data_IF_141914731786
#
_entry.id   IF_141914731786
#
_cell.length_a   1.000
_cell.length_b   1.000
_cell.length_c   1.000
_cell.angle_alpha   90.00
_cell.angle_beta   90.00
_cell.angle_gamma   90.00
#
_symmetry.space_group_name_H-M   'P 1'
#
loop_
_entity.id
_entity.type
_entity.pdbx_description
1 polymer ?
#
# COMPACT_ATOMS: atom_id res chain seq x y z
N UNK A 1 55.50 34.13 -46.29
CA UNK A 1 57.25 32.94 -46.93
C UNK A 1 57.28 32.04 -46.45
N UNK A 2 57.12 31.02 -47.19
CA UNK A 2 57.18 30.19 -48.23
C UNK A 2 56.53 28.88 -48.69
N UNK A 3 55.92 28.84 -49.53
CA UNK A 3 56.17 28.15 -50.92
C UNK A 3 56.18 26.57 -50.55
N UNK A 4 55.54 26.00 -51.08
CA UNK A 4 55.30 24.90 -52.23
C UNK A 4 55.60 23.45 -52.38
N UNK A 5 55.31 22.85 -52.78
CA UNK A 5 55.53 20.77 -53.42
C UNK A 5 54.66 19.69 -53.60
N UNK A 6 53.97 20.15 -54.34
CA UNK A 6 52.82 18.74 -54.45
C UNK A 6 54.28 18.09 -55.56
N UNK A 7 53.98 16.74 -55.25
CA UNK A 7 53.89 15.90 -56.65
C UNK A 7 53.47 14.39 -56.83
N UNK A 8 52.31 14.65 -57.86
CA UNK A 8 51.52 13.69 -58.35
C UNK A 8 52.75 12.24 -59.05
N UNK A 9 52.34 11.22 -58.97
CA UNK A 9 52.44 9.72 -60.20
C UNK A 9 51.64 8.58 -59.21
N UNK A 10 50.63 8.46 -59.26
CA UNK A 10 50.15 7.35 -61.19
C UNK A 10 50.24 5.90 -60.38
N UNK A 11 49.22 5.46 -60.90
CA UNK A 11 48.09 3.98 -61.36
C UNK A 11 48.94 3.01 -61.59
N UNK A 12 48.75 2.17 -60.86
CA UNK A 12 48.68 0.82 -61.41
C UNK A 12 47.37 -0.24 -60.74
N UNK A 13 47.07 -0.28 -62.20
CA UNK A 13 45.64 -1.56 -62.06
C UNK A 13 46.29 -2.92 -61.32
N UNK A 14 45.28 -3.49 -60.77
CA UNK A 14 45.58 -5.27 -60.34
C UNK A 14 44.59 -5.35 -59.63
N UNK A 15 43.74 -5.90 -60.51
CA UNK A 15 41.80 -6.79 -59.82
C UNK A 15 42.88 -8.00 -59.23
N UNK A 16 42.12 -8.56 -57.91
CA UNK A 16 42.30 -9.93 -57.44
C UNK A 16 40.89 -10.13 -57.33
N UNK A 17 40.24 -11.51 -57.65
CA UNK A 17 38.95 -12.23 -57.67
C UNK A 17 38.67 -12.39 -56.32
N UNK A 18 37.16 -11.83 -55.82
CA UNK A 18 36.88 -12.13 -54.02
C UNK A 18 36.09 -13.44 -54.22
N UNK A 19 36.38 -14.38 -54.15
CA UNK A 19 35.67 -15.41 -53.12
C UNK A 19 34.29 -14.80 -52.33
N UNK A 20 33.45 -14.41 -52.74
CA UNK A 20 31.79 -14.19 -52.20
C UNK A 20 31.63 -15.86 -50.74
N UNK A 21 32.10 -15.48 -49.49
CA UNK A 21 32.00 -16.35 -48.62
C UNK A 21 30.88 -15.49 -48.49
N UNK A 22 29.29 -16.31 -48.73
CA UNK A 22 28.24 -15.93 -47.87
C UNK A 22 28.15 -16.77 -46.20
N UNK A 23 28.60 -15.90 -45.46
CA UNK A 23 28.49 -16.19 -44.07
C UNK A 23 26.95 -16.18 -44.05
N UNK A 24 26.26 -16.97 -43.12
CA UNK A 24 25.07 -16.80 -43.27
C UNK A 24 25.06 -16.20 -41.31
N UNK A 25 24.42 -14.98 -41.57
CA UNK A 25 24.65 -14.21 -40.14
C UNK A 25 23.27 -15.10 -39.62
N UNK A 26 23.18 -16.35 -38.62
CA UNK A 26 21.98 -15.98 -37.75
C UNK A 26 21.80 -15.24 -37.14
N UNK A 27 20.47 -14.36 -37.21
CA UNK A 27 20.12 -13.34 -36.38
C UNK A 27 20.36 -13.68 -34.58
N UNK A 28 21.00 -12.93 -34.56
CA UNK A 28 21.27 -12.41 -33.02
C UNK A 28 20.21 -12.59 -32.76
N UNK A 29 19.38 -13.40 -31.91
CA UNK A 29 18.11 -12.80 -30.86
C UNK A 29 18.54 -12.10 -29.99
N UNK A 30 18.84 -10.63 -30.12
CA UNK A 30 18.52 -10.11 -29.17
C UNK A 30 17.81 -10.51 -27.33
N UNK A 31 18.75 -10.57 -26.89
CA UNK A 31 18.14 -11.13 -26.00
C UNK A 31 17.42 -9.59 -24.74
N UNK A 32 16.10 -9.64 -25.15
CA UNK A 32 15.64 -8.35 -24.68
C UNK A 32 15.57 -8.64 -23.02
N UNK A 33 15.96 -6.83 -23.10
CA UNK A 33 15.76 -7.04 -21.23
C UNK A 33 14.32 -7.04 -20.79
N UNK A 34 14.10 -7.50 -19.68
CA UNK A 34 12.59 -8.10 -19.15
C UNK A 34 12.01 -6.85 -18.81
N UNK A 35 10.62 -6.49 -19.17
CA UNK A 35 10.16 -5.90 -18.95
C UNK A 35 8.72 -5.93 -18.38
N UNK A 36 8.59 -4.97 -17.48
CA UNK A 36 6.79 -5.23 -16.87
C UNK A 36 5.35 -4.90 -18.55
N UNK A 37 5.11 -6.13 -17.53
CA UNK A 37 3.73 -5.94 -19.15
C UNK A 37 2.84 -4.71 -18.35
N UNK A 38 3.11 -4.03 -17.28
CA UNK A 38 1.91 -3.19 -16.81
C UNK A 38 0.74 -3.64 -15.96
N UNK A 39 0.02 -3.34 -15.51
CA UNK A 39 -1.36 -3.49 -14.48
C UNK A 39 -2.26 -4.76 -15.45
N UNK A 40 -2.18 -6.16 -14.91
CA UNK A 40 -3.15 -6.62 -15.45
C UNK A 40 -4.72 -6.25 -14.70
N UNK A 41 -5.91 -6.69 -16.08
CA UNK A 41 -6.75 -5.97 -15.80
C UNK A 41 -7.68 -7.24 -14.92
N UNK A 42 -8.34 -6.78 -14.55
CA UNK A 42 -9.56 -7.71 -13.78
C UNK A 42 -10.57 -8.44 -14.15
N UNK A 43 -10.32 -9.43 -14.19
CA UNK A 43 -11.43 -10.42 -14.53
C UNK A 43 -12.61 -10.13 -14.50
N UNK A 44 -13.81 -10.38 -15.17
CA UNK A 44 -14.73 -10.13 -14.37
C UNK A 44 -15.64 -10.21 -13.28
N UNK A 45 -14.80 -11.30 -12.70
CA UNK A 45 -14.71 -11.69 -10.88
C UNK A 45 -14.15 -11.17 -10.40
N UNK A 46 -13.28 -10.30 -10.36
CA UNK A 46 -12.35 -9.47 -9.82
C UNK A 46 -12.32 -8.24 -9.71
N UNK A 47 -13.60 -7.62 -10.88
CA UNK A 47 -13.44 -6.30 -11.49
C UNK A 47 -14.43 -5.03 -10.06
N UNK A 48 -14.99 -5.94 -8.57
CA UNK A 48 -15.69 -5.67 -8.14
C UNK A 48 -15.70 -5.51 -6.67
N UNK A 49 -15.56 -5.65 -5.62
CA UNK A 49 -15.51 -6.08 -4.11
C UNK A 49 -16.13 -7.12 -3.96
N UNK A 50 -15.73 -8.12 -3.59
CA UNK A 50 -16.94 -9.37 -3.61
C UNK A 50 -16.41 -9.79 -2.13
N UNK A 51 -16.98 -10.52 -1.24
CA UNK A 51 -17.53 -10.94 0.04
C UNK A 51 -16.31 -12.07 0.09
N UNK A 52 -15.75 -12.53 1.06
CA UNK A 52 -15.27 -13.93 1.76
C UNK A 52 -16.08 -15.36 0.99
N UNK A 53 -15.63 -16.37 0.27
CA UNK A 53 -16.88 -17.01 0.48
C UNK A 53 -17.02 -18.13 1.70
N UNK A 54 -18.25 -18.24 1.80
CA UNK A 54 -18.69 -18.82 2.70
C UNK A 54 -19.23 -18.17 4.36
N UNK A 55 -19.58 -16.70 3.93
CA UNK A 55 -20.18 -16.03 4.83
C UNK A 55 -21.61 -16.16 4.92
N UNK A 56 -22.24 -16.14 6.57
CA UNK A 56 -23.08 -15.97 6.91
C UNK A 56 -24.16 -15.56 6.28
N UNK A 57 -25.85 -15.79 5.55
CA UNK A 57 -26.80 -14.30 5.73
C UNK A 57 -26.57 -12.95 6.65
N UNK A 58 -26.31 -12.99 7.99
CA UNK A 58 -25.74 -11.66 8.58
C UNK A 58 -24.48 -11.49 8.44
N UNK A 59 -23.48 -12.14 8.29
CA UNK A 59 -22.07 -11.73 7.83
C UNK A 59 -22.25 -11.08 6.51
N UNK A 60 -22.84 -11.33 5.75
CA UNK A 60 -23.07 -11.14 3.85
C UNK A 60 -23.82 -9.16 4.70
N UNK A 61 -24.84 -9.16 5.61
CA UNK A 61 -25.75 -7.73 5.61
C UNK A 61 -24.99 -6.99 6.02
N UNK A 62 -23.75 -7.76 6.87
CA UNK A 62 -22.86 -6.70 7.62
C UNK A 62 -21.61 -6.00 6.65
N UNK A 63 -21.31 -7.29 5.97
CA UNK A 63 -20.25 -6.71 4.93
C UNK A 63 -20.82 -5.52 3.43
N UNK A 64 -21.87 -5.90 3.30
CA UNK A 64 -22.77 -5.23 2.50
C UNK A 64 -22.79 -3.91 3.31
N UNK A 65 -23.27 -3.66 4.52
CA UNK A 65 -23.19 -2.29 4.92
C UNK A 65 -22.48 -1.43 5.56
N UNK A 66 -21.24 -2.00 5.73
CA UNK A 66 -19.34 -1.56 5.56
C UNK A 66 -19.17 -0.94 4.35
N UNK A 67 -19.58 -1.99 3.14
CA UNK A 67 -19.24 -1.49 2.09
C UNK A 67 -20.04 -0.26 1.20
N UNK A 68 -21.44 -0.03 1.87
CA UNK A 68 -22.17 1.19 1.44
C UNK A 68 -21.65 2.77 2.36
N UNK A 69 -21.43 2.34 3.38
CA UNK A 69 -20.73 3.11 4.64
C UNK A 69 -19.52 3.40 3.58
N UNK A 70 -18.34 2.60 3.68
CA UNK A 70 -17.03 3.08 3.09
C UNK A 70 -17.34 3.73 1.68
N UNK A 71 -18.38 3.54 0.77
CA UNK A 71 -18.98 4.75 -0.50
C UNK A 71 -18.78 6.14 -0.01
N UNK A 72 -19.59 5.98 1.00
CA UNK A 72 -20.08 7.07 1.64
C UNK A 72 -19.29 8.51 1.29
N UNK A 73 -20.25 9.81 0.37
CA UNK A 73 -19.63 11.17 0.79
C UNK A 73 -19.63 11.81 2.05
N UNK A 74 -19.10 12.00 2.85
CA UNK A 74 -18.76 12.80 3.91
C UNK A 74 -19.07 14.36 3.90
N UNK A 75 -19.66 15.29 4.43
CA UNK A 75 -19.94 16.61 4.31
C UNK A 75 -19.66 16.94 6.08
N UNK A 76 -19.70 18.37 5.48
CA UNK A 76 -19.63 19.07 6.68
C UNK A 76 -21.27 18.81 7.67
N UNK A 77 -21.96 19.68 6.87
CA UNK A 77 -23.25 19.73 7.90
C UNK A 77 -24.36 19.28 7.15
N UNK A 78 -25.51 19.06 7.22
CA UNK A 78 -26.71 18.38 6.32
C UNK A 78 -26.90 17.23 5.98
N UNK A 79 -27.64 16.86 6.02
CA UNK A 79 -28.02 14.73 5.20
C UNK A 79 -27.79 14.07 6.02
N UNK A 80 -27.38 12.76 5.47
CA UNK A 80 -27.35 11.61 6.68
C UNK A 80 -26.01 11.33 6.63
N UNK A 81 -25.05 11.30 5.95
CA UNK A 81 -23.21 11.62 6.01
C UNK A 81 -22.81 12.79 6.24
N UNK A 82 -23.06 12.78 7.60
CA UNK A 82 -22.42 14.39 7.89
C UNK A 82 -21.48 14.07 9.40
N UNK A 83 -20.12 14.77 9.52
CA UNK A 83 -19.32 15.09 10.17
C UNK A 83 -18.19 15.16 9.76
N UNK A 84 -17.64 15.38 8.60
CA UNK A 84 -16.72 15.72 7.83
C UNK A 84 -15.99 16.67 8.78
N UNK A 85 -14.21 16.30 9.46
CA UNK A 85 -13.78 17.35 10.34
C UNK A 85 -13.59 18.77 9.68
N UNK A 86 -13.32 19.75 10.35
CA UNK A 86 -12.46 21.16 9.96
C UNK A 86 -11.35 20.73 9.02
N UNK A 87 -10.37 19.95 9.20
CA UNK A 87 -9.14 19.31 8.40
C UNK A 87 -9.30 17.91 8.09
N UNK A 88 -9.16 17.66 7.01
CA UNK A 88 -9.32 16.41 6.23
C UNK A 88 -8.31 16.10 4.56
N UNK A 89 -8.23 14.86 4.48
CA UNK A 89 -7.16 14.92 3.46
C UNK A 89 -8.50 13.96 1.96
N UNK A 90 -9.53 13.61 2.91
CA UNK A 90 -10.43 13.33 1.40
C UNK A 90 -12.05 13.18 2.36
N UNK A 91 -12.86 12.94 1.72
CA UNK A 91 -14.26 13.19 2.27
C UNK A 91 -15.21 11.53 2.00
N UNK A 92 -14.53 10.44 1.38
CA UNK A 92 -14.52 9.50 1.08
C UNK A 92 -13.64 8.08 1.11
N UNK A 93 -13.86 7.36 2.04
CA UNK A 93 -12.40 5.66 1.74
C UNK A 93 -12.58 5.54 0.69
N UNK A 94 -13.43 5.18 -0.48
CA UNK A 94 -13.58 4.27 -1.19
C UNK A 94 -12.51 5.29 -2.56
N UNK A 95 -12.75 7.03 -2.73
CA UNK A 95 -12.07 7.21 -3.65
C UNK A 95 -10.64 7.27 -3.71
N UNK A 96 -9.78 6.83 -1.84
CA UNK A 96 -8.42 6.89 -2.20
C UNK A 96 -7.92 5.56 -2.67
N UNK A 97 -8.94 4.70 -1.76
CA UNK A 97 -9.03 3.38 -1.56
C UNK A 97 -9.45 2.34 -3.12
N UNK A 98 -9.51 2.43 -4.52
CA UNK A 98 -10.01 1.89 -5.47
C UNK A 98 -9.25 1.38 -6.36
N UNK A 99 -8.14 0.93 -6.28
CA UNK A 99 -7.37 0.38 -7.24
C UNK A 99 -7.25 -1.30 -6.19
N UNK A 100 -7.61 -2.39 -7.38
CA UNK A 100 -8.38 -2.39 -8.61
C UNK A 100 -9.71 -1.87 -8.74
N UNK A 101 -10.69 -2.50 -7.01
CA UNK A 101 -11.98 -2.29 -6.72
C UNK A 101 -11.80 -0.96 -5.65
N UNK A 102 -13.09 -1.32 -5.19
CA UNK A 102 -13.24 -0.52 -3.98
C UNK A 102 -12.59 -1.31 -2.63
N UNK A 103 -11.61 -1.28 -1.74
CA UNK A 103 -11.14 -1.62 -0.43
C UNK A 103 -9.85 -1.83 -1.49
N UNK A 104 -9.29 -1.47 -2.34
CA UNK A 104 -7.82 -1.53 -3.09
C UNK A 104 -6.96 -0.34 -2.25
N UNK A 105 -6.38 -0.21 -3.19
CA UNK A 105 -4.79 1.25 -2.95
C UNK A 105 -5.28 2.47 -4.19
N UNK A 106 -4.32 3.30 -3.63
CA UNK A 106 -4.44 4.11 -4.83
C UNK A 106 -5.05 4.21 -6.70
N UNK A 107 -5.87 4.61 -7.05
CA UNK A 107 -5.92 4.67 -8.30
C UNK A 107 -5.14 5.87 -9.29
N UNK A 108 -4.90 5.53 -10.31
CA UNK A 108 -4.50 6.01 -11.58
C UNK A 108 -4.45 7.42 -11.30
N UNK A 109 -6.09 7.88 -11.59
CA UNK A 109 -6.21 9.31 -11.69
C UNK A 109 -6.41 9.80 -9.45
N UNK A 110 -5.53 10.85 -9.40
CA UNK A 110 -5.48 11.15 -7.86
C UNK A 110 -7.18 12.15 -7.98
N UNK A 111 -7.95 11.60 -7.17
CA UNK A 111 -9.57 11.70 -6.94
C UNK A 111 -9.10 13.44 -5.65
N UNK A 112 -8.17 13.88 -5.36
CA UNK A 112 -7.85 14.58 -4.25
C UNK A 112 -8.05 15.85 -5.12
N UNK A 113 -7.61 15.56 -6.30
CA UNK A 113 -7.25 17.25 -7.48
C UNK A 113 -9.13 17.35 -6.99
N UNK A 114 -10.26 16.64 -7.68
CA UNK A 114 -11.52 16.54 -7.79
C UNK A 114 -12.41 17.19 -6.25
N UNK A 115 -11.88 16.68 -5.08
CA UNK A 115 -12.22 17.14 -3.67
C UNK A 115 -11.85 18.21 -3.85
N UNK A 116 -10.89 18.83 -4.06
CA UNK A 116 -10.36 20.06 -3.66
C UNK A 116 -11.27 21.14 -4.66
N UNK A 117 -11.09 20.97 -5.82
CA UNK A 117 -12.25 22.01 -6.45
C UNK A 117 -13.83 21.88 -6.57
N UNK A 118 -14.48 20.71 -6.27
CA UNK A 118 -15.64 20.17 -5.79
C UNK A 118 -16.18 21.24 -4.99
N UNK A 119 -15.52 21.48 -4.10
CA UNK A 119 -16.23 22.29 -2.20
C UNK A 119 -16.01 23.44 -2.55
N UNK A 120 -15.63 23.93 -3.60
CA UNK A 120 -15.58 25.63 -3.91
C UNK A 120 -14.16 26.26 -2.69
N UNK A 121 -13.37 25.40 -1.73
CA UNK A 121 -13.06 25.69 -1.08
C UNK A 121 -11.62 26.82 -1.25
N UNK A 122 -11.23 27.28 -0.61
CA UNK A 122 -9.91 27.77 -1.42
C UNK A 122 -8.64 27.06 -1.02
N UNK A 123 -8.81 25.84 -0.98
CA UNK A 123 -7.76 25.04 -0.61
C UNK A 123 -6.89 24.79 -1.88
N UNK A 124 -5.86 25.14 -1.58
CA UNK A 124 -4.91 24.58 -3.01
C UNK A 124 -4.37 23.29 -2.69
N UNK A 125 -4.51 22.61 -4.02
CA UNK A 125 -3.81 21.36 -4.25
C UNK A 125 -2.64 21.26 -4.08
N UNK A 126 -1.68 20.22 -2.88
CA UNK A 126 -0.54 20.58 -2.89
C UNK A 126 0.10 19.72 -4.18
N UNK A 127 1.58 20.58 -4.45
CA UNK A 127 2.11 19.69 -5.03
C UNK A 127 2.70 18.46 -5.02
N UNK A 128 2.71 17.86 -4.08
CA UNK A 128 2.77 16.15 -4.22
C UNK A 128 1.25 15.43 -4.82
N UNK A 129 0.26 16.29 -5.04
CA UNK A 129 -0.69 15.11 -5.73
C UNK A 129 -1.33 15.82 -7.14
N UNK A 130 -0.87 14.85 -7.56
CA UNK A 130 -1.06 14.97 -9.22
C UNK A 130 -1.68 14.63 -9.77
N UNK A 131 -2.72 15.06 -11.03
CA UNK A 131 -3.47 14.30 -11.79
C UNK A 131 -3.46 12.74 -12.17
N UNK A 132 -2.01 12.28 -12.38
CA UNK A 132 -2.36 10.86 -12.85
C UNK A 132 -1.23 10.24 -11.50
N UNK A 133 -0.80 11.03 -10.80
CA UNK A 133 0.24 10.88 -9.67
C UNK A 133 -0.46 9.78 -8.67
N UNK A 134 0.67 8.82 -7.84
CA UNK A 134 -0.63 8.31 -6.56
C UNK A 134 -1.18 9.51 -5.28
N UNK A 135 -1.93 8.87 -4.75
CA UNK A 135 -3.12 9.50 -3.89
C UNK A 135 -1.83 9.32 -2.38
N UNK A 136 -1.33 10.36 -1.73
CA UNK A 136 -0.56 10.20 -1.07
C UNK A 136 -1.10 11.45 0.63
N UNK A 137 -0.93 10.75 1.40
CA UNK A 137 -0.66 11.28 2.58
C UNK A 137 0.82 12.10 3.00
N UNK A 138 0.47 13.08 3.49
CA UNK A 138 1.93 13.96 4.25
C UNK A 138 1.85 13.33 5.46
N UNK A 139 3.07 13.01 5.69
CA UNK A 139 3.76 13.17 7.12
C UNK A 139 5.17 14.06 7.66
N UNK A 140 5.50 14.20 8.86
CA UNK A 140 6.72 14.89 9.01
C UNK A 140 7.02 13.83 9.99
N UNK A 141 8.65 13.66 9.80
CA UNK A 141 9.63 13.80 10.17
C UNK A 141 9.46 14.24 12.09
N UNK A 142 9.59 15.29 11.65
CA UNK A 142 9.65 15.98 13.08
C UNK A 142 8.57 17.36 13.25
N UNK A 143 7.96 17.77 14.21
CA UNK A 143 7.26 18.96 14.31
C UNK A 143 8.31 19.96 15.77
N UNK A 144 8.40 20.99 14.99
CA UNK A 144 8.82 21.84 16.30
C UNK A 144 10.58 21.38 17.11
N UNK A 145 10.73 20.63 15.96
CA UNK A 145 12.69 19.95 16.62
C UNK A 145 11.91 18.63 17.36
N UNK A 146 10.96 18.35 17.77
CA UNK A 146 10.73 16.72 17.89
C UNK A 146 10.26 16.36 16.54
N UNK A 147 10.86 14.67 17.06
CA UNK A 147 9.86 13.70 16.34
C UNK A 147 8.13 13.60 16.47
N UNK A 148 7.51 13.85 15.05
CA UNK A 148 6.37 13.52 14.87
C UNK A 148 5.85 12.42 14.12
N UNK A 149 6.26 11.77 12.98
CA UNK A 149 5.64 10.95 12.25
C UNK A 149 4.04 11.10 11.86
N UNK A 150 3.45 12.02 12.66
CA UNK A 150 1.74 11.79 12.45
C UNK A 150 1.12 12.18 10.63
N UNK A 151 0.08 12.24 10.53
CA UNK A 151 -0.45 12.34 9.48
C UNK A 151 -0.83 14.12 8.90
N UNK A 152 -0.75 14.59 8.21
CA UNK A 152 -0.52 15.77 8.03
C UNK A 152 -2.17 15.87 7.29
N UNK A 153 -2.95 16.71 7.43
CA UNK A 153 -3.93 17.12 6.31
C UNK A 153 -3.68 18.22 5.79
N UNK A 154 -4.48 18.01 4.81
CA UNK A 154 -3.97 18.30 3.43
C UNK A 154 -5.27 19.58 3.13
N UNK A 155 -6.37 19.41 3.21
CA UNK A 155 -7.10 20.46 3.16
C UNK A 155 -8.16 20.99 4.53
N UNK A 156 -8.78 22.08 4.23
CA UNK A 156 -9.41 22.80 5.69
C UNK A 156 -10.86 23.29 4.75
N UNK A 157 -11.98 23.12 5.61
CA UNK A 157 -13.19 23.74 5.50
C UNK A 157 -13.20 24.99 5.16
N UNK A 158 -12.39 25.83 5.19
CA UNK A 158 -12.48 27.11 5.17
C UNK A 158 -12.72 27.37 3.49
N UNK A 159 -14.05 28.22 3.04
CA UNK A 159 -14.66 28.31 2.09
C UNK A 159 -15.60 27.34 1.01
N UNK A 160 -15.69 26.24 2.08
CA UNK A 160 -16.59 25.14 1.25
C UNK A 160 -18.36 26.25 1.59
N UNK A 161 -19.10 25.96 0.96
CA UNK A 161 -20.25 26.00 1.33
C UNK A 161 -21.36 25.80 2.53
N UNK A 162 -20.44 24.09 2.62
CA UNK A 162 -21.70 23.40 3.96
C UNK A 162 -19.98 23.90 5.15
N UNK A 163 -19.56 24.85 5.51
CA UNK A 163 -18.62 25.18 6.60
C UNK A 163 -19.03 26.36 6.94
N UNK A 164 -19.99 27.01 6.43
CA UNK A 164 -20.07 28.38 7.73
C UNK A 164 -19.61 29.25 7.38
N UNK A 165 -19.40 30.11 8.55
CA UNK A 165 -18.37 31.02 8.71
C UNK A 165 -17.12 29.95 9.26
N UNK A 166 -16.84 29.10 8.90
CA UNK A 166 -15.19 28.71 9.98
C UNK A 166 -14.10 29.47 9.05
N UNK A 167 -12.99 29.24 9.35
CA UNK A 167 -11.64 29.69 8.98
C UNK A 167 -10.94 29.56 9.47
N UNK A 168 -10.16 28.83 8.87
CA UNK A 168 -8.99 27.91 9.44
C UNK A 168 -7.59 28.31 8.26
N UNK A 169 -6.26 27.95 8.51
CA UNK A 169 -5.72 28.11 7.87
C UNK A 169 -5.21 27.12 6.98
N UNK A 170 -5.47 26.85 5.57
CA UNK A 170 -4.30 25.41 5.13
C UNK A 170 -2.89 25.35 5.34
N UNK A 171 -2.71 24.11 5.51
CA UNK A 171 -1.60 23.69 5.78
C UNK A 171 -0.37 24.04 4.39
N UNK A 172 1.02 24.54 5.37
CA UNK A 172 2.04 24.96 4.19
C UNK A 172 2.79 24.46 3.90
N UNK A 173 2.55 23.29 2.74
CA UNK A 173 3.51 22.31 2.14
C UNK A 173 4.32 22.85 1.63
N UNK A 174 5.76 23.73 2.04
CA UNK A 174 6.70 24.82 1.05
C UNK A 174 7.40 23.45 0.50
N UNK A 175 7.36 23.46 -1.33
CA UNK A 175 8.01 23.06 -1.91
C UNK A 175 9.24 23.30 -1.86
N UNK A 176 10.15 21.83 -1.27
CA UNK A 176 11.37 21.96 -1.54
C UNK A 176 12.08 20.80 -2.27
N UNK A 177 11.89 20.67 -3.20
CA UNK A 177 12.81 19.89 -4.29
C UNK A 177 12.11 18.84 -5.26
N UNK A 178 12.71 17.58 -6.04
CA UNK A 178 12.02 16.71 -5.96
C UNK A 178 11.10 16.12 -5.21
N UNK A 179 9.94 15.68 -4.89
CA UNK A 179 8.98 14.72 -3.89
C UNK A 179 9.42 13.10 -4.35
N UNK A 180 9.72 12.84 -5.85
CA UNK A 180 10.29 11.35 -5.79
C UNK A 180 11.50 10.89 -5.22
N UNK A 181 12.71 12.05 -5.42
CA UNK A 181 14.13 12.09 -5.12
C UNK A 181 14.52 12.14 -3.71
N UNK A 182 13.91 13.12 -2.81
CA UNK A 182 14.71 13.92 -2.20
C UNK A 182 15.67 14.58 -2.30
N UNK A 183 15.88 14.92 -3.90
CA UNK A 183 16.93 16.00 -3.95
C UNK A 183 16.57 17.41 -4.02
N UNK A 184 16.72 18.17 -3.14
CA UNK A 184 15.98 19.64 -2.93
C UNK A 184 15.49 20.11 -2.86
N UNK A 185 14.33 19.22 -1.66
CA UNK A 185 13.39 18.92 -1.12
C UNK A 185 13.46 19.37 0.50
N UNK A 186 12.15 20.02 1.43
CA UNK A 186 12.08 19.78 2.70
C UNK A 186 12.15 18.26 3.45
N UNK A 187 13.45 18.18 3.68
CA UNK A 187 13.77 16.15 4.20
C UNK A 187 12.67 16.02 4.97
N UNK A 188 11.96 16.86 5.21
CA UNK A 188 11.13 16.65 6.79
C UNK A 188 9.51 15.79 6.28
N UNK A 189 9.27 16.17 4.87
CA UNK A 189 7.75 15.46 4.72
C UNK A 189 8.49 14.60 3.86
N UNK A 190 7.13 13.77 4.02
CA UNK A 190 7.43 11.72 3.74
C UNK A 190 5.91 11.98 3.36
N UNK A 191 5.54 10.95 2.57
CA UNK A 191 4.81 10.17 1.71
C UNK A 191 4.60 8.46 2.21
N UNK A 192 2.88 8.55 2.32
CA UNK A 192 2.79 6.95 2.14
C UNK A 192 1.04 6.87 0.89
N UNK A 193 0.95 5.99 0.36
CA UNK A 193 -0.16 5.68 -0.16
C UNK A 193 -0.94 4.70 0.66
N UNK A 194 -2.27 4.96 -0.40
CA UNK A 194 -3.72 3.94 0.94
C UNK A 194 -2.60 2.61 0.97
N UNK A 195 -3.06 1.66 1.74
CA UNK A 195 -2.54 0.44 1.88
C UNK A 195 -4.15 -0.23 1.31
N UNK A 196 -3.84 -1.82 0.33
CA UNK A 196 -4.83 -2.30 0.40
C UNK A 196 -5.67 -3.01 1.82
N UNK A 197 -6.70 -3.03 0.92
CA UNK A 197 -7.82 -3.52 2.12
C UNK A 197 -7.79 -4.85 2.27
N UNK A 198 -8.03 -5.28 0.99
CA UNK A 198 -8.53 -6.42 0.33
C UNK A 198 -7.79 -7.54 0.95
N UNK A 199 -8.37 -8.72 1.64
CA UNK A 199 -8.04 -9.92 2.33
C UNK A 199 -7.64 -9.50 3.69
N UNK A 200 -7.40 -8.15 4.18
CA UNK A 200 -7.26 -8.02 5.73
C UNK A 200 -8.01 -8.52 6.62
N UNK A 201 -9.16 -9.72 6.65
CA UNK A 201 -9.44 -10.06 7.86
C UNK A 201 -8.74 -11.50 7.65
N UNK A 202 -8.26 -12.16 6.76
CA UNK A 202 -7.78 -13.13 6.89
C UNK A 202 -5.93 -12.49 7.49
N UNK A 203 -5.63 -11.43 7.41
CA UNK A 203 -4.13 -11.06 8.11
C UNK A 203 -4.55 -11.09 9.40
N UNK A 204 -5.80 -10.34 10.04
CA UNK A 204 -5.60 -10.32 11.23
C UNK A 204 -6.18 -11.63 11.94
N UNK A 205 -6.90 -12.13 11.11
CA UNK A 205 -7.33 -13.59 11.96
C UNK A 205 -6.24 -14.78 11.88
N UNK A 206 -4.81 -14.29 11.27
CA UNK A 206 -3.36 -15.05 11.75
C UNK A 206 -3.47 -15.27 13.22
N UNK A 207 -2.83 -16.15 14.05
CA UNK A 207 -2.86 -15.64 15.42
C UNK A 207 -1.29 -15.10 15.60
N UNK A 208 -0.86 -14.55 16.65
CA UNK A 208 0.58 -14.44 16.92
C UNK A 208 1.96 -14.92 16.70
N UNK A 209 0.91 -16.54 17.40
CA UNK A 209 1.76 -17.94 17.69
C UNK A 209 2.12 -18.37 16.12
N UNK A 210 1.25 -18.43 15.21
CA UNK A 210 2.06 -18.50 13.71
C UNK A 210 2.86 -17.54 13.13
N UNK A 211 2.71 -16.46 13.60
CA UNK A 211 3.41 -15.19 12.74
C UNK A 211 5.19 -15.81 13.79
N UNK A 212 5.24 -15.86 14.81
CA UNK A 212 6.33 -16.13 15.75
C UNK A 212 6.80 -17.49 15.46
N UNK A 213 5.87 -18.79 15.35
CA UNK A 213 6.52 -19.85 14.60
C UNK A 213 7.11 -19.77 12.95
N UNK A 214 6.31 -19.21 12.61
CA UNK A 214 6.92 -18.73 11.13
C UNK A 214 8.85 -17.93 11.29
N UNK A 215 8.79 -17.04 12.02
CA UNK A 215 9.69 -16.71 12.05
C UNK A 215 10.96 -17.17 12.43
N UNK A 216 10.50 -18.20 13.68
CA UNK A 216 11.66 -19.21 14.15
C UNK A 216 12.26 -20.50 12.94
N UNK A 217 10.75 -20.73 12.70
CA UNK A 217 11.18 -22.04 11.44
C UNK A 217 11.97 -21.66 10.05
N UNK A 218 12.05 -20.21 9.83
CA UNK A 218 12.58 -19.62 8.89
C UNK A 218 14.04 -18.96 9.24
N UNK A 219 14.92 -18.93 10.65
CA UNK A 219 15.97 -18.51 10.85
C UNK A 219 17.47 -18.80 10.34
N UNK A 220 17.08 -19.74 10.22
CA UNK A 220 18.27 -20.99 9.71
C UNK A 220 18.41 -20.43 7.87
N UNK A 221 17.25 -20.13 7.39
CA UNK A 221 17.24 -19.81 5.87
C UNK A 221 17.70 -18.43 5.53
N UNK A 222 17.41 -17.79 6.67
CA UNK A 222 17.25 -16.57 6.82
C UNK A 222 18.89 -15.59 6.78
N UNK A 223 19.44 -15.92 7.86
CA UNK A 223 20.81 -16.14 8.48
C UNK A 223 21.47 -16.09 7.16
N UNK A 224 21.51 -17.01 6.38
CA UNK A 224 22.51 -17.19 5.46
C UNK A 224 22.47 -15.81 4.06
N UNK A 225 21.48 -14.77 4.18
CA UNK A 225 21.15 -14.09 2.90
C UNK A 225 21.02 -12.93 3.70
N UNK A 226 21.31 -12.18 5.25
CA UNK A 226 21.53 -11.40 6.07
C UNK A 226 20.00 -10.65 6.35
N UNK A 227 18.78 -11.62 5.86
CA UNK A 227 17.03 -11.39 6.46
C UNK A 227 17.14 -11.71 7.75
N UNK A 228 16.48 -10.51 8.26
CA UNK A 228 15.78 -10.68 9.79
C UNK A 228 14.62 -11.13 9.86
N UNK A 229 14.23 -9.84 10.12
CA UNK A 229 13.23 -9.02 10.51
C UNK A 229 12.52 -9.89 11.91
N UNK A 230 11.46 -8.61 12.79
CA UNK A 230 11.11 -8.94 13.37
C UNK A 230 9.63 -8.04 13.83
N UNK A 231 8.75 -8.69 14.60
CA UNK A 231 7.06 -8.06 14.80
C UNK A 231 7.11 -6.97 15.32
N UNK A 232 6.32 -5.96 14.91
CA UNK A 232 5.88 -4.35 15.62
C UNK A 232 4.89 -5.42 16.29
N UNK A 233 4.54 -4.84 18.05
CA UNK A 233 3.93 -5.83 18.64
C UNK A 233 3.70 -4.03 19.94
N UNK A 234 2.62 -4.70 20.83
CA UNK A 234 1.99 -3.08 21.81
C UNK A 234 2.98 -4.17 22.65
N UNK A 235 3.41 -3.12 23.60
CA UNK A 235 4.33 -4.09 24.78
C UNK A 235 3.52 -4.32 25.84
N UNK A 236 4.26 -5.01 26.72
CA UNK A 236 3.83 -5.75 27.45
C UNK A 236 2.16 -6.67 27.44
N UNK A 237 2.07 -6.72 26.47
CA UNK A 237 0.56 -7.66 25.78
C UNK A 237 1.49 -9.27 25.78
N UNK A 238 0.02 -10.15 26.07
CA UNK A 238 0.05 -11.34 25.65
C UNK A 238 0.00 -12.07 24.58
N UNK A 239 0.39 -12.84 24.02
CA UNK A 239 0.31 -13.16 22.62
C UNK A 239 -0.91 -14.01 22.37
N UNK A 240 -1.42 -13.08 21.59
CA UNK A 240 -3.22 -13.69 21.31
C UNK A 240 -2.80 -14.70 20.01
N UNK A 241 -4.25 -16.09 20.24
CA UNK A 241 -4.06 -17.48 19.47
C UNK A 241 -5.31 -17.48 18.78
N UNK A 242 -6.34 -16.93 18.78
CA UNK A 242 -7.54 -16.25 17.95
C UNK A 242 -7.83 -15.38 17.26
N UNK A 243 -6.35 -14.78 16.71
CA UNK A 243 -6.83 -13.40 16.25
C UNK A 243 -7.73 -12.59 16.53
N UNK A 244 -8.04 -11.82 15.49
CA UNK A 244 -8.81 -10.26 15.74
C UNK A 244 -8.23 -9.21 16.70
N UNK A 245 -7.51 -9.69 17.63
CA UNK A 245 -7.09 -8.44 18.64
C UNK A 245 -5.73 -8.67 19.32
N UNK A 246 -4.89 -9.22 18.02
CA UNK A 246 -3.58 -9.75 18.83
C UNK A 246 -2.21 -8.47 19.54
N UNK A 247 -1.58 -8.98 20.09
CA UNK A 247 -0.22 -8.09 20.52
C UNK A 247 0.54 -7.76 19.36
N UNK A 248 1.24 -9.10 18.25
CA UNK A 248 1.59 -8.52 17.38
C UNK A 248 0.62 -7.36 16.38
N UNK A 249 1.61 -6.03 16.18
CA UNK A 249 0.63 -5.17 15.41
C UNK A 249 0.67 -5.61 13.89
N UNK A 250 -0.13 -5.26 13.02
CA UNK A 250 0.19 -6.07 11.52
C UNK A 250 -0.36 -5.19 10.31
N UNK A 251 -1.00 -3.73 10.73
CA UNK A 251 -1.51 -3.20 9.63
C UNK A 251 -0.91 -1.87 9.86
N UNK A 252 -1.51 -1.04 8.39
CA UNK A 252 -0.51 0.48 7.98
C UNK A 252 1.11 -0.40 7.67
N UNK A 253 2.06 0.76 7.13
CA UNK A 253 3.30 0.34 6.28
C UNK A 253 3.97 -0.20 7.28
N UNK A 254 4.19 0.64 8.24
CA UNK A 254 5.16 -0.15 9.27
C UNK A 254 4.44 -1.10 10.89
N UNK A 255 3.35 -1.84 10.38
CA UNK A 255 2.56 -2.53 11.16
C UNK A 255 1.82 -1.62 12.16
N UNK A 256 1.59 -0.48 12.49
CA UNK A 256 1.65 0.12 13.77
C UNK A 256 0.55 -0.41 14.36
N UNK A 257 -1.02 -0.52 13.13
CA UNK A 257 -2.07 -1.43 14.14
C UNK A 257 -2.07 -2.25 14.35
N UNK A 258 -2.97 -2.46 15.47
CA UNK A 258 -3.03 -4.37 15.79
C UNK A 258 -4.46 -4.85 15.38
N UNK A 259 -5.66 -4.25 14.98
CA UNK A 259 -6.56 -4.76 14.16
C UNK A 259 -7.15 -3.48 13.48
N UNK A 260 -8.35 -4.50 12.80
CA UNK A 260 -9.45 -3.54 11.17
C UNK A 260 -9.87 -2.53 12.58
N UNK A 261 -10.33 -2.32 13.32
CA UNK A 261 -11.19 -2.05 14.03
C UNK A 261 -10.68 -0.66 14.32
N UNK A 262 -9.25 -0.46 14.88
CA UNK A 262 -8.00 0.23 15.28
C UNK A 262 -8.04 1.08 14.48
N UNK A 263 -7.62 0.44 13.15
CA UNK A 263 -7.28 1.39 11.86
C UNK A 263 -8.27 2.08 11.15
N UNK A 264 -9.42 1.56 11.30
CA UNK A 264 -10.93 2.24 10.63
C UNK A 264 -10.79 3.32 11.50
N UNK A 265 -10.94 3.53 12.78
CA UNK A 265 -10.93 4.43 13.49
C UNK A 265 -9.83 5.24 13.82
N UNK A 266 -8.44 5.22 13.55
CA UNK A 266 -7.31 6.05 13.59
C UNK A 266 -7.70 6.65 11.76
N UNK A 267 -8.13 5.77 10.87
CA UNK A 267 -8.09 6.79 9.04
C UNK A 267 -9.46 7.53 9.05
N UNK A 268 -10.19 7.22 9.76
CA UNK A 268 -11.72 7.74 10.28
C UNK A 268 -11.46 9.30 11.08
N UNK A 269 -10.60 9.45 11.99
CA UNK A 269 -10.02 10.72 12.50
C UNK A 269 -9.25 11.22 11.76
N UNK A 270 -8.04 10.51 10.98
CA UNK A 270 -6.69 11.13 10.44
C UNK A 270 -7.03 11.64 9.06
N UNK A 271 -7.53 11.11 8.19
CA UNK A 271 -7.66 11.36 6.80
C UNK A 271 -9.32 12.15 6.88
N UNK A 272 -10.42 12.08 7.89
CA UNK A 272 -11.46 12.77 7.34
C UNK A 272 -11.98 13.71 8.64
N UNK A 273 -10.91 13.75 9.55
CA UNK A 273 -11.49 14.44 10.60
C UNK A 273 -12.59 13.50 11.98
N UNK A 274 -13.08 13.11 11.19
CA UNK A 274 -14.66 12.48 11.81
C UNK A 274 -14.05 12.25 13.34
N UNK A 275 -14.61 12.62 14.50
CA UNK A 275 -14.13 12.27 16.18
C UNK A 275 -15.26 10.54 16.04
N UNK A 276 -14.77 9.82 16.69
CA UNK A 276 -14.99 8.04 17.27
C UNK A 276 -15.13 7.77 18.46
N UNK A 277 -15.59 6.34 18.68
CA UNK A 277 -15.29 5.77 20.06
C UNK A 277 -13.72 5.95 20.28
N UNK A 278 -13.05 5.91 19.31
CA UNK A 278 -11.74 5.19 19.57
C UNK A 278 -11.15 6.54 19.89
N UNK A 279 -11.25 7.19 18.55
CA UNK A 279 -10.55 8.66 18.88
C UNK A 279 -11.75 9.85 18.98
N UNK A 280 -12.29 10.36 19.95
CA UNK A 280 -12.95 10.91 20.57
C UNK A 280 -12.99 12.38 20.09
N UNK A 281 -11.91 13.07 19.88
CA UNK A 281 -11.14 14.33 19.89
C UNK A 281 -11.60 14.85 18.21
N UNK A 282 -12.01 15.62 18.03
CA UNK A 282 -11.67 16.09 16.20
C UNK A 282 -9.93 16.66 16.22
N UNK A 283 -9.37 16.56 14.96
CA UNK A 283 -8.02 17.13 14.64
C UNK A 283 -8.18 18.75 15.14
N UNK A 284 -9.10 19.34 14.54
CA UNK A 284 -8.83 20.39 14.97
C UNK A 284 -10.03 21.20 16.01
N UNK A 285 -9.59 21.80 17.00
CA UNK A 285 -10.74 22.63 18.07
C UNK A 285 -11.04 23.57 17.54
N UNK A 286 -10.60 24.64 16.75
CA UNK A 286 -10.52 26.09 16.41
C UNK A 286 -12.19 26.16 16.74
N UNK A 287 -12.77 26.78 18.11
CA UNK A 287 -14.44 27.82 17.90
C UNK A 287 -14.56 28.34 16.92
N UNK A 288 -15.94 27.41 16.44
CA UNK A 288 -16.72 28.12 15.35
C UNK A 288 -16.63 26.76 14.16
N UNK A 289 -15.46 26.18 14.15
CA UNK A 289 -15.15 25.18 13.29
C UNK A 289 -15.84 24.00 13.58
N UNK A 290 -16.48 23.50 14.71
CA UNK A 290 -16.47 22.02 15.26
C UNK A 290 -18.02 22.04 14.88
N UNK A 291 -18.61 21.36 13.85
CA UNK A 291 -20.08 21.28 13.83
C UNK A 291 -20.85 20.05 14.31
N UNK A 292 -20.14 18.99 14.97
CA UNK A 292 -20.61 17.66 15.51
C UNK A 292 -20.54 17.77 17.44
N UNK A 293 -21.06 17.38 17.76
CA UNK A 293 -20.97 16.78 19.13
C UNK A 293 -19.67 15.67 19.24
N UNK A 294 -18.50 15.59 20.06
CA UNK A 294 -17.79 15.02 19.84
C UNK A 294 -17.50 13.40 21.19
N UNK A 295 -17.63 12.44 20.63
CA UNK A 295 -17.51 11.54 19.47
C UNK A 295 -18.71 11.80 18.37
N UNK A 296 -18.79 11.98 17.25
CA UNK A 296 -19.86 12.10 15.87
C UNK A 296 -20.32 10.82 15.98
N UNK A 297 -19.05 9.82 15.62
CA UNK A 297 -19.55 8.76 15.76
C UNK A 297 -19.72 7.29 16.14
N UNK A 298 -20.54 6.78 16.89
CA UNK A 298 -20.48 5.97 17.97
C UNK A 298 -21.92 4.91 17.52
N UNK A 299 -21.90 3.96 18.34
CA UNK A 299 -23.03 2.80 18.48
C UNK A 299 -24.06 3.16 18.38
N UNK A 300 -25.47 2.98 17.52
CA UNK A 300 -26.88 3.52 17.46
C UNK A 300 -27.78 2.54 18.15
N UNK A 301 -27.58 2.04 19.57
CA UNK A 301 -28.44 1.19 20.23
C UNK A 301 -30.06 1.42 19.78
N UNK A 302 -30.33 2.39 19.64
CA UNK A 302 -32.00 2.44 19.41
C UNK A 302 -32.07 1.43 18.03
N UNK A 303 -31.42 1.27 17.30
CA UNK A 303 -31.55 0.30 15.97
C UNK A 303 -31.32 -0.90 16.29
N UNK A 304 -31.82 -1.74 15.17
CA UNK A 304 -31.13 -3.24 14.89
C UNK A 304 -30.62 -3.59 14.06
N UNK A 305 -29.85 -5.04 13.97
CA UNK A 305 -28.74 -5.58 12.50
C UNK A 305 -27.83 -4.43 12.81
N UNK A 306 -27.43 -4.23 11.09
CA UNK A 306 -25.89 -3.78 11.12
C UNK A 306 -26.22 -2.36 11.25
N UNK A 307 -27.53 -1.27 11.45
CA UNK A 307 -27.43 -0.15 12.03
C UNK A 307 -27.20 0.53 13.10
N UNK A 308 -27.09 -0.78 14.02
CA UNK A 308 -26.64 -0.22 15.52
C UNK A 308 -24.96 -0.31 16.04
N UNK A 309 -24.19 -0.41 14.56
CA UNK A 309 -23.18 -0.10 14.90
C UNK A 309 -22.34 1.23 14.32
N UNK A 310 -21.47 1.44 14.57
CA UNK A 310 -20.79 2.71 14.37
C UNK A 310 -20.05 1.90 13.12
N UNK A 311 -19.98 3.49 12.34
CA UNK A 311 -19.23 3.59 10.99
C UNK A 311 -17.36 3.22 11.48
N UNK A 312 -16.90 3.49 11.72
CA UNK A 312 -15.41 2.27 12.31
C UNK A 312 -15.44 0.93 12.40
N UNK A 313 -17.06 0.37 12.74
CA UNK A 313 -17.22 -0.98 13.41
C UNK A 313 -17.67 -1.39 11.71
N UNK A 314 -18.00 -0.79 10.99
CA UNK A 314 -18.69 -1.44 10.08
C UNK A 314 -17.70 -1.69 8.67
N UNK A 315 -16.61 -0.29 8.78
CA UNK A 315 -15.93 -0.06 8.22
C UNK A 315 -14.78 -1.61 8.08
N UNK A 316 -14.79 -1.77 9.34
CA UNK A 316 -14.08 -2.97 10.13
C UNK A 316 -14.85 -4.07 9.44
N UNK A 317 -15.70 -4.28 9.89
CA UNK A 317 -16.15 -5.51 9.06
C UNK A 317 -16.31 -5.88 7.81
N UNK A 318 -16.57 -4.48 7.20
CA UNK A 318 -16.15 -4.57 5.33
C UNK A 318 -14.96 -5.03 4.72
N UNK A 319 -14.17 -4.52 5.89
CA UNK A 319 -12.36 -5.08 5.54
C UNK A 319 -12.05 -6.43 6.08
N UNK A 320 -12.58 -7.03 6.73
CA UNK A 320 -12.73 -8.38 7.55
C UNK A 320 -13.52 -9.14 6.65
N UNK A 321 -14.34 -8.81 5.53
CA UNK A 321 -14.81 -9.68 4.46
C UNK A 321 -14.69 -9.75 3.63
N UNK A 322 -14.16 -8.62 2.94
CA UNK A 322 -13.51 -8.39 1.97
C UNK A 322 -12.53 -9.48 1.18
N UNK A 323 -13.14 -10.18 0.14
CA UNK A 323 -12.02 -11.04 -0.20
C UNK A 323 -10.64 -10.72 -0.60
N UNK A 324 -9.53 -11.07 -1.17
CA UNK A 324 -8.18 -11.08 -1.36
C UNK A 324 -8.74 -10.93 -3.36
N UNK A 325 -7.90 -10.55 -4.54
CA UNK A 325 -8.38 -10.45 -5.59
C UNK A 325 -7.81 -11.96 -5.53
N UNK A 326 -8.67 -12.25 -7.05
CA UNK A 326 -8.26 -13.73 -7.54
C UNK A 326 -7.02 -13.77 -8.34
N UNK A 327 -5.82 -14.65 -8.10
CA UNK A 327 -4.48 -14.55 -9.15
C UNK A 327 -5.27 -14.86 -10.93
N UNK A 328 -4.23 -14.73 -11.74
CA UNK A 328 -4.86 -15.33 -12.77
C UNK A 328 -4.51 -16.73 -12.81
N UNK A 329 -4.99 -17.34 -14.03
CA UNK A 329 -4.52 -18.93 -14.23
C UNK A 329 -3.04 -18.85 -14.83
N UNK A 330 -2.86 -20.03 -13.98
CA UNK A 330 -1.32 -20.21 -13.93
C UNK A 330 -0.85 -20.41 -15.66
N UNK A 331 0.12 -19.77 -16.05
CA UNK A 331 1.04 -20.39 -17.25
C UNK A 331 2.29 -21.02 -16.74
N UNK A 332 2.85 -21.90 -17.79
CA UNK A 332 4.11 -22.21 -17.76
C UNK A 332 5.64 -21.55 -17.19
N UNK A 333 5.12 -19.77 -17.83
CA UNK A 333 5.53 -18.73 -17.52
C UNK A 333 5.52 -18.64 -15.86
N UNK A 334 4.52 -18.44 -15.31
CA UNK A 334 3.87 -17.74 -14.00
C UNK A 334 4.66 -19.06 -13.30
N UNK A 335 4.42 -20.46 -13.22
CA UNK A 335 4.84 -21.32 -12.83
C UNK A 335 6.57 -21.51 -12.18
N UNK A 336 7.54 -20.79 -13.92
CA UNK A 336 8.90 -20.73 -13.51
C UNK A 336 9.07 -19.99 -12.15
N UNK A 337 8.18 -18.50 -12.92
CA UNK A 337 8.47 -17.33 -12.13
C UNK A 337 8.44 -17.45 -10.57
N UNK A 338 7.20 -18.40 -10.17
CA UNK A 338 6.86 -18.69 -8.57
C UNK A 338 8.38 -19.79 -8.33
N UNK A 339 8.61 -20.58 -9.28
CA UNK A 339 9.98 -21.34 -8.58
C UNK A 339 11.37 -20.67 -8.62
N UNK A 340 10.97 -19.46 -9.46
CA UNK A 340 12.24 -18.77 -9.17
C UNK A 340 11.81 -17.84 -7.45
N UNK A 341 11.26 -17.08 -7.64
CA UNK A 341 10.56 -16.30 -6.49
C UNK A 341 10.85 -16.92 -5.05
N UNK A 342 10.73 -18.49 -5.22
CA UNK A 342 11.39 -18.84 -3.74
C UNK A 342 13.16 -19.35 -4.18
N UNK A 343 13.70 -19.26 -5.19
CA UNK A 343 14.77 -20.08 -4.83
C UNK A 343 15.57 -18.82 -5.28
N UNK A 344 15.07 -17.83 -5.40
CA UNK A 344 16.39 -16.42 -5.43
C UNK A 344 16.30 -15.97 -4.06
N UNK A 345 15.11 -15.99 -3.28
CA UNK A 345 14.67 -15.85 -1.67
C UNK A 345 13.96 -14.80 -1.67
N UNK A 346 13.07 -14.50 -2.41
CA UNK A 346 11.52 -13.19 -2.60
C UNK A 346 10.92 -14.11 -1.04
N UNK A 347 11.08 -15.15 -1.10
CA UNK A 347 9.95 -15.70 -0.06
C UNK A 347 10.17 -15.74 1.35
N UNK A 348 11.42 -15.43 1.55
CA UNK A 348 11.78 -15.31 2.90
C UNK A 348 11.40 -14.20 3.63
N UNK A 349 10.86 -13.38 2.94
CA UNK A 349 10.19 -12.07 3.43
C UNK A 349 8.41 -12.35 3.61
N UNK A 350 8.16 -12.38 1.33
CA UNK A 350 7.51 -12.58 0.86
C UNK A 350 7.08 -13.85 1.35
N UNK A 351 6.41 -14.43 1.81
CA UNK A 351 6.26 -15.81 2.54
C UNK A 351 4.70 -16.42 1.83
N UNK A 352 4.93 -17.64 1.05
CA UNK A 352 3.39 -17.53 0.09
C UNK A 352 2.18 -17.74 1.34
N UNK A 353 1.93 -18.34 2.23
CA UNK A 353 1.21 -18.75 2.61
C UNK A 353 1.46 -18.99 4.49
N UNK A 354 0.07 -18.38 5.22
CA UNK A 354 0.06 -18.23 6.77
C UNK A 354 -1.65 -18.82 7.14
N UNK A 355 -1.76 -19.47 7.96
CA UNK A 355 -3.17 -19.74 8.53
C UNK A 355 -3.61 -19.55 9.57
N UNK A 356 -4.59 -18.81 8.95
CA UNK A 356 -5.87 -18.42 10.27
C UNK A 356 -5.71 -19.01 11.58
N UNK A 357 -6.49 -18.58 12.45
CA UNK A 357 -7.03 -19.04 13.93
C UNK A 357 -8.17 -19.12 13.60
N UNK A 358 -9.07 -19.25 15.15
CA UNK A 358 -10.57 -18.88 15.17
C UNK A 358 -10.22 -17.61 15.16
N UNK A 359 -11.48 -16.68 14.51
CA UNK A 359 -11.99 -15.45 14.12
C UNK A 359 -13.24 -14.77 14.02
N UNK A 360 -13.98 -13.60 14.34
CA UNK A 360 -14.92 -13.23 14.13
C UNK A 360 -15.24 -12.33 13.22
N UNK A 361 -16.23 -11.96 12.36
CA UNK A 361 -16.18 -11.40 11.39
C UNK A 361 -16.85 -9.75 11.23
N UNK A 362 -17.81 -9.56 12.72
CA UNK A 362 -18.11 -8.74 13.14
C UNK A 362 -18.12 -8.38 14.50
N UNK A 363 -18.24 -7.24 14.90
CA UNK A 363 -17.60 -7.22 16.50
C UNK A 363 -18.73 -7.67 17.78
N UNK A 364 -20.36 -7.92 16.88
CA UNK A 364 -21.26 -8.10 16.96
C UNK A 364 -21.61 -9.58 17.01
N UNK A 365 -20.53 -10.32 16.38
CA UNK A 365 -20.61 -12.08 16.47
C UNK A 365 -19.74 -12.34 18.24
N UNK A 366 -20.76 -13.74 18.31
CA UNK A 366 -20.37 -14.50 19.53
C UNK A 366 -19.40 -15.52 19.16
N UNK A 367 -19.84 -16.02 17.82
CA UNK A 367 -19.16 -17.41 17.24
C UNK A 367 -17.82 -16.82 16.18
N UNK A 368 -17.07 -17.81 16.39
CA UNK A 368 -15.76 -17.67 15.23
C UNK A 368 -16.85 -18.06 14.22
N UNK A 369 -16.49 -17.22 12.35
CA UNK A 369 -16.55 -17.08 11.10
C UNK A 369 -15.95 -18.68 11.13
N UNK A 370 -16.97 -18.92 10.10
CA UNK A 370 -16.25 -19.88 9.05
C UNK A 370 -15.16 -19.56 7.92
N UNK A 371 -15.77 -18.77 7.36
CA UNK A 371 -15.04 -18.19 6.32
C UNK A 371 -13.60 -17.09 6.68
N UNK A 372 -13.42 -17.35 8.04
CA UNK A 372 -12.16 -16.46 8.41
C UNK A 372 -11.22 -17.77 9.21
N UNK A 373 -11.59 -18.58 9.39
CA UNK A 373 -11.39 -19.32 10.62
C UNK A 373 -10.58 -20.49 10.00
N UNK A 374 -9.48 -20.75 10.25
CA UNK A 374 -8.90 -21.63 9.77
C UNK A 374 -8.33 -21.69 7.85
N UNK A 375 -8.34 -20.76 8.06
CA UNK A 375 -8.28 -21.27 6.14
C UNK A 375 -6.61 -20.29 6.10
N UNK A 376 -6.31 -21.18 4.81
CA UNK A 376 -5.14 -20.25 4.36
C UNK A 376 -4.86 -19.23 3.31
N UNK A 377 -4.34 -18.53 3.90
CA UNK A 377 -4.04 -16.97 3.63
C UNK A 377 -2.89 -16.84 3.00
N UNK A 378 -3.21 -17.25 1.53
CA UNK A 378 -1.88 -16.63 0.42
C UNK A 378 -1.34 -15.71 0.39
N UNK A 379 -1.24 -14.99 1.33
CA UNK A 379 -0.77 -13.69 1.46
C UNK A 379 0.30 -13.36 0.47
N UNK A 380 1.35 -14.05 0.67
CA UNK A 380 2.91 -13.29 0.49
C UNK A 380 3.35 -12.53 0.99
N UNK A 381 3.41 -12.83 2.14
CA UNK A 381 3.83 -11.72 3.30
C UNK A 381 4.06 -13.08 4.69
N UNK A 382 5.51 -12.45 5.55
CA UNK A 382 5.43 -12.80 6.84
C UNK A 382 4.93 -12.17 8.18
N UNK A 383 4.64 -10.81 7.81
CA UNK A 383 3.90 -9.79 8.64
C UNK A 383 4.87 -8.86 9.10
N UNK A 384 6.05 -9.42 9.48
CA UNK A 384 7.35 -9.39 10.53
C UNK A 384 7.58 -7.26 9.74
N UNK A 385 8.31 -6.72 10.20
CA UNK A 385 9.40 -5.34 9.95
C UNK A 385 10.03 -5.33 9.48
N UNK A 386 11.15 -5.05 8.59
CA UNK A 386 12.39 -5.19 7.80
C UNK A 386 13.20 -4.44 7.64
N UNK A 387 14.44 -4.19 7.64
CA UNK A 387 15.27 -3.09 7.47
C UNK A 387 15.10 -3.15 5.54
N UNK A 388 15.25 -1.74 5.59
CA UNK A 388 15.04 -1.71 3.87
C UNK A 388 15.87 -0.69 3.63
N UNK A 389 16.89 0.08 3.94
CA UNK A 389 17.94 0.35 4.25
C UNK A 389 17.59 2.18 3.98
N UNK A 390 18.39 2.89 3.78
CA UNK A 390 18.61 3.66 3.81
C UNK A 390 17.50 4.81 2.50
N UNK A 391 17.61 3.81 1.18
CA UNK A 391 17.02 4.46 -0.30
C UNK A 391 15.13 4.12 0.25
N UNK A 392 15.02 3.39 1.10
CA UNK A 392 13.53 3.53 1.69
C UNK A 392 13.05 3.98 2.72
N UNK A 393 13.79 4.16 3.61
CA UNK A 393 13.80 4.81 4.90
C UNK A 393 12.81 6.55 4.90
N UNK A 394 12.02 6.23 5.83
CA UNK A 394 11.36 7.26 6.21
C UNK A 394 11.56 8.23 7.07
N UNK A 395 12.40 7.52 7.67
CA UNK A 395 12.84 8.37 9.30
C UNK A 395 11.45 8.57 10.10
N UNK A 396 10.88 7.67 10.15
CA UNK A 396 9.83 7.60 11.03
C UNK A 396 10.18 6.66 11.77
N UNK A 397 9.75 6.64 13.38
CA UNK A 397 9.35 5.20 14.25
C UNK A 397 7.81 5.25 14.58
N UNK A 398 7.62 3.73 14.59
CA UNK A 398 6.46 3.51 14.87
C UNK A 398 6.17 2.37 15.50
N UNK A 399 6.06 2.50 17.02
CA UNK A 399 6.30 0.98 17.58
C UNK A 399 7.63 0.89 18.14
N UNK A 400 7.62 -0.59 17.68
CA UNK A 400 9.57 -1.02 17.60
C UNK A 400 9.82 -1.21 16.01
N UNK A 401 9.16 -0.41 15.16
CA UNK A 401 9.42 -0.37 13.44
C UNK A 401 10.35 0.91 13.39
N UNK A 402 11.87 0.71 13.26
CA UNK A 402 12.65 2.17 13.56
C UNK A 402 12.14 3.13 11.63
N UNK A 403 13.38 3.72 11.53
CA UNK A 403 13.20 4.50 10.30
C UNK A 403 13.67 4.04 9.20
N UNK A 404 14.21 3.36 8.93
CA UNK A 404 13.81 2.32 7.81
C UNK A 404 13.22 0.64 7.52
N UNK A 405 12.42 0.46 9.01
CA UNK A 405 11.46 -0.51 9.05
C UNK A 405 10.16 0.03 8.34
N UNK A 406 10.10 -1.58 7.28
CA UNK A 406 8.83 -1.54 6.62
C UNK A 406 8.35 -3.10 6.93
N UNK A 407 7.11 -3.15 7.80
CA UNK A 407 6.23 -4.57 7.53
C UNK A 407 6.23 -5.26 5.61
N UNK A 408 6.84 -6.32 5.57
CA UNK A 408 6.21 -6.95 4.53
C UNK A 408 5.00 -7.12 3.68
N UNK A 409 4.78 -6.00 2.59
CA UNK A 409 3.89 -5.63 2.01
C UNK A 409 3.21 -7.21 1.68
N UNK A 410 1.80 -7.22 2.01
CA UNK A 410 1.27 -8.71 1.47
C UNK A 410 1.12 -8.20 -0.26
N UNK A 411 1.39 -9.56 -1.13
CA UNK A 411 1.56 -8.89 -2.87
C UNK A 411 0.60 -9.75 -2.97
N UNK A 412 -0.55 -10.73 -3.07
CA UNK A 412 -1.96 -10.66 -3.30
C UNK A 412 -2.59 -9.40 -4.03
N UNK A 413 -3.08 -9.49 -5.79
CA UNK A 413 -3.78 -8.52 -6.37
C UNK A 413 -2.02 -7.78 -6.99
N UNK A 414 -1.04 -7.61 -6.46
CA UNK A 414 -0.01 -6.65 -6.83
C UNK A 414 0.08 -6.50 -7.99
N UNK A 415 -0.37 -7.67 -8.88
CA UNK A 415 -0.63 -7.34 -10.64
C UNK A 415 -1.34 -6.38 -10.80
N UNK A 416 -2.34 -6.37 -10.43
CA UNK A 416 -3.46 -5.00 -10.10
C UNK A 416 -3.42 -3.77 -9.95
N UNK A 417 -1.92 -3.52 -9.04
CA UNK A 417 -1.07 -1.93 -8.82
C UNK A 417 -0.45 -1.47 -9.42
N UNK A 418 -1.18 0.15 -9.70
CA UNK A 418 -0.55 0.75 -10.62
C UNK A 418 0.44 1.74 -9.64
N UNK A 419 0.48 1.59 -8.10
CA UNK A 419 1.96 2.51 -7.50
C UNK A 419 2.64 1.51 -6.81
N UNK A 420 3.68 1.25 -6.21
CA UNK A 420 4.25 0.45 -5.63
C UNK A 420 5.32 1.35 -4.74
N UNK A 421 5.50 0.29 -3.54
CA UNK A 421 6.17 0.68 -2.37
C UNK A 421 5.53 1.62 -1.56
N UNK A 422 6.04 2.12 -0.15
CA UNK A 422 5.11 2.77 1.04
C UNK A 422 4.53 4.20 0.53
N UNK A 423 5.29 4.87 -0.40
CA UNK A 423 5.43 6.19 -1.05
C UNK A 423 4.66 6.26 -2.40
N UNK A 424 4.90 5.49 -3.26
CA UNK A 424 3.88 5.10 -4.23
C UNK A 424 5.04 5.90 -5.65
N UNK A 425 6.23 5.56 -5.31
CA UNK A 425 7.48 6.28 -6.41
C UNK A 425 7.41 6.02 -7.37
N UNK A 426 7.31 4.29 -7.42
CA UNK A 426 7.45 3.70 -9.20
C UNK A 426 6.17 3.43 -9.30
N UNK A 427 5.41 2.81 -10.66
CA UNK A 427 4.79 2.20 -11.20
C UNK A 427 5.45 1.19 -11.94
N UNK A 428 6.66 0.69 -12.36
CA UNK A 428 6.79 -0.05 -12.83
C UNK A 428 7.61 -1.45 -11.69
N UNK A 429 7.20 -2.52 -11.41
CA UNK A 429 7.57 -3.23 -10.90
C UNK A 429 8.90 -4.16 -10.69
N UNK A 430 9.55 -3.64 -11.75
CA UNK A 430 11.23 -4.06 -11.92
C UNK A 430 11.60 -2.97 -10.96
N UNK A 431 11.83 -1.74 -11.49
CA UNK A 431 11.76 -0.75 -10.09
C UNK A 431 11.77 -0.97 -8.77
N UNK A 432 10.39 -1.10 -8.39
CA UNK A 432 10.08 -1.64 -7.10
C UNK A 432 11.16 -2.53 -6.31
N UNK A 433 11.31 -3.78 -7.08
CA UNK A 433 11.90 -4.81 -6.67
C UNK A 433 13.68 -4.34 -6.65
N UNK A 434 14.36 -3.30 -7.48
CA UNK A 434 15.35 -2.98 -7.77
C UNK A 434 15.70 -1.94 -6.44
N UNK A 435 14.83 -1.22 -5.94
CA UNK A 435 14.21 -0.40 -4.91
C UNK A 435 14.67 -0.98 -3.59
N UNK A 436 14.52 -2.07 -3.57
CA UNK A 436 14.66 -2.96 -1.97
C UNK A 436 15.69 -3.02 -1.64
N UNK A 437 17.24 -3.17 -2.71
CA UNK A 437 18.42 -2.71 -2.43
C UNK A 437 18.81 -1.64 -1.66
N UNK A 438 19.91 -1.19 -0.96
CA UNK A 438 20.04 -0.02 -0.44
C UNK A 438 21.36 0.07 0.99
N UNK A 439 21.49 0.56 1.14
CA UNK A 439 23.22 0.88 2.22
C UNK A 439 22.12 0.54 3.68
N UNK A 440 22.00 -0.35 4.26
CA UNK A 440 21.44 -1.47 5.24
C UNK A 440 20.61 -2.25 5.52
N UNK A 441 20.26 -2.16 3.31
CA UNK A 441 18.60 -3.29 3.25
C UNK A 441 18.73 -4.74 3.30
N UNK A 442 17.96 -5.55 3.97
CA UNK A 442 18.05 -7.42 4.33
C UNK A 442 17.84 -7.74 2.83
N UNK A 443 17.11 -7.08 2.29
CA UNK A 443 16.66 -7.08 0.33
C UNK A 443 18.38 -7.47 -0.22
N UNK A 444 19.42 -6.83 0.04
CA UNK A 444 20.66 -6.70 -0.98
C UNK A 444 20.98 -8.30 -1.39
N UNK A 445 20.68 -9.03 -1.14
CA UNK A 445 21.39 -10.56 -1.65
C UNK A 445 20.25 -10.97 -2.48
N UNK A 446 18.86 -10.49 -2.03
CA UNK A 446 17.75 -10.94 -3.15
C UNK A 446 17.43 -10.32 -4.23
N UNK A 447 17.81 -9.18 -4.06
CA UNK A 447 17.62 -8.34 -5.38
C UNK A 447 19.50 -8.35 -6.40
N UNK A 448 20.36 -8.76 -5.40
CA UNK A 448 21.43 -9.02 -6.33
C UNK A 448 20.92 -10.66 -7.18
N UNK A 449 20.48 -11.65 -6.53
CA UNK A 449 20.04 -12.70 -7.37
C UNK A 449 18.94 -12.20 -8.23
N UNK A 450 18.24 -11.53 -8.18
CA UNK A 450 17.61 -11.16 -9.22
C UNK A 450 18.28 -10.32 -10.56
N UNK A 451 19.46 -9.62 -10.12
CA UNK A 451 19.98 -8.65 -11.30
C UNK A 451 20.96 -9.57 -11.92
N UNK A 452 21.04 -11.23 -11.59
CA UNK A 452 22.00 -11.95 -12.07
C UNK A 452 21.04 -13.14 -13.13
N UNK A 453 20.19 -13.28 -12.67
CA UNK A 453 18.94 -14.27 -13.48
C UNK A 453 19.29 -13.60 -15.17
N UNK A 454 19.11 -15.06 -16.28
CA UNK A 454 18.65 -14.47 -17.53
C UNK A 454 17.45 -13.77 -17.93
N UNK A 455 17.61 -12.73 -18.78
CA UNK A 455 16.78 -11.73 -19.07
C UNK A 455 14.76 -12.54 -19.07
N UNK A 456 14.80 -13.86 -19.66
CA UNK A 456 13.87 -14.70 -19.33
C UNK A 456 13.23 -15.18 -18.28
N UNK A 457 13.99 -15.32 -17.21
CA UNK A 457 13.91 -15.69 -16.16
C UNK A 457 13.74 -14.28 -15.48
N UNK A 458 14.27 -13.39 -15.65
CA UNK A 458 13.79 -12.05 -14.87
C UNK A 458 12.09 -11.94 -15.30
N UNK A 459 11.99 -12.15 -16.89
CA UNK A 459 10.38 -12.09 -17.06
C UNK A 459 9.49 -13.29 -16.78
N UNK A 460 10.01 -13.72 -16.48
CA UNK A 460 9.11 -15.34 -15.85
C UNK A 460 8.32 -14.73 -14.49
N UNK A 461 9.31 -14.29 -13.72
CA UNK A 461 9.20 -13.98 -12.39
C UNK A 461 8.50 -12.32 -12.45
N UNK A 462 8.75 -11.79 -13.43
CA UNK A 462 7.74 -10.64 -12.87
C UNK A 462 6.47 -10.68 -13.14
N UNK A 463 6.14 -11.76 -14.75
CA UNK A 463 4.67 -12.55 -15.23
C UNK A 463 4.21 -13.10 -13.86
N UNK A 464 5.22 -13.94 -13.15
CA UNK A 464 4.51 -14.29 -11.69
C UNK A 464 4.20 -13.49 -11.11
N UNK A 465 5.09 -12.44 -10.42
CA UNK A 465 4.34 -10.95 -9.90
C UNK A 465 3.04 -10.33 -10.06
N UNK A 466 2.76 -10.06 -11.69
CA UNK A 466 1.26 -9.69 -12.28
C UNK A 466 0.59 -10.39 -12.05
N UNK A 467 0.82 -12.18 -12.03
CA UNK A 467 -0.37 -12.95 -11.89
C UNK A 467 -1.33 -13.06 -10.42
N UNK A 468 -0.49 -12.30 -9.78
CA UNK A 468 -1.06 -12.23 -8.35
C UNK A 468 -2.36 -10.98 -8.24
#
# INVERSE_FOLDING_TARGET
MCKIGARKRRILTGLPLSFLTFGLLAPLAGFGQAQDPGVRKATTDGAAPVPLHGLTTDEQTFFQDGLTRFQNVEVVSGGTNNGLGPRFNSNQCSSCHQQPFVGGSSPAANPLIAVASADGATNQVPWFEAPNGPVREARFRTSNGVPDGGVHDIFVITGRSDAGSCSIAQPVFTPAGNPVTGQGGNPNIIFRIPTPTMGAGLIEAIPDSAILAHQRASAGAKQGTGVGGHPNAIQGGNVNRSGNDGTITRFGWKAQNKSLLMFAGEAYNVEMGISNQLFPQERDETPGCQGYPTPNDYDNFSSSGAAVVSDIEAFADFMRMLAPPVPATPTASTQHGNALFVSIGCALCHTPTLTTGNAIASGSATLPSAALSHQQANLFSDLLVHHMGSRLADGITQGAAGPDEFRTAPLWGVGQRVFFLHDGRTSDIIMAILDHAGEGSEANQIVHNFQVLSAADQQDLINFLRSL
#
